data_IF_472053782063
#
_entry.id   IF_472053782063
#
_cell.length_a   1.000
_cell.length_b   1.000
_cell.length_c   1.000
_cell.angle_alpha   90.00
_cell.angle_beta   90.00
_cell.angle_gamma   90.00
#
_symmetry.space_group_name_H-M   'P 1'
#
loop_
_entity.id
_entity.type
_entity.pdbx_description
1 polymer ?
#
# COMPACT_ATOMS: atom_id res chain seq x y z
N UNK A 1 -32.13 8.86 -17.96
CA UNK A 1 -32.63 10.24 -18.24
C UNK A 1 -31.49 10.80 -18.60
N UNK A 2 -31.53 11.73 -19.73
CA UNK A 2 -29.79 12.11 -20.42
C UNK A 2 -29.98 13.42 -19.54
N UNK A 3 -28.73 14.14 -19.78
CA UNK A 3 -28.10 15.62 -19.54
C UNK A 3 -26.67 15.71 -19.87
N UNK A 4 -26.25 15.72 -21.25
CA UNK A 4 -25.60 16.62 -21.76
C UNK A 4 -24.17 17.04 -21.59
N UNK A 5 -23.53 16.72 -22.04
CA UNK A 5 -22.08 17.81 -22.01
C UNK A 5 -22.27 18.97 -22.79
N UNK A 6 -21.64 19.76 -22.19
CA UNK A 6 -21.43 20.97 -22.70
C UNK A 6 -19.86 21.47 -22.48
N UNK A 7 -18.62 21.27 -23.53
CA UNK A 7 -17.50 22.02 -23.82
C UNK A 7 -18.14 23.66 -23.68
N UNK A 8 -17.29 23.99 -23.19
CA UNK A 8 -17.49 25.50 -23.50
C UNK A 8 -15.80 26.03 -23.28
N UNK A 9 -15.21 25.75 -24.46
CA UNK A 9 -13.60 26.09 -25.11
C UNK A 9 -13.69 27.80 -25.27
N UNK A 10 -12.94 28.49 -23.76
CA UNK A 10 -13.36 29.95 -24.19
C UNK A 10 -11.26 30.09 -23.83
N UNK A 11 -11.40 30.91 -24.99
CA UNK A 11 -9.76 31.08 -25.69
C UNK A 11 -9.33 32.22 -24.38
N UNK A 12 -8.42 31.72 -23.75
CA UNK A 12 -7.74 32.85 -22.92
C UNK A 12 -6.43 32.11 -22.35
N UNK A 13 -5.11 32.90 -22.72
CA UNK A 13 -3.83 32.02 -22.39
C UNK A 13 -3.98 32.47 -20.69
N UNK A 14 -4.12 31.54 -19.75
CA UNK A 14 -3.67 31.24 -18.55
C UNK A 14 -3.65 29.91 -18.51
N UNK A 15 -2.54 29.30 -18.29
CA UNK A 15 -1.95 27.77 -18.06
C UNK A 15 -2.56 27.77 -16.30
N UNK A 16 -3.71 27.74 -16.09
CA UNK A 16 -3.73 27.28 -14.78
C UNK A 16 -3.74 26.30 -14.69
N UNK A 17 -2.93 24.94 -14.13
CA UNK A 17 -3.01 24.09 -14.14
C UNK A 17 -3.85 24.06 -12.41
N UNK A 18 -4.88 24.36 -12.38
CA UNK A 18 -6.23 23.99 -11.05
C UNK A 18 -5.49 22.24 -11.38
N UNK A 19 -5.10 22.25 -10.02
CA UNK A 19 -4.53 20.95 -9.14
C UNK A 19 -6.22 20.56 -8.90
N UNK A 20 -6.92 19.59 -9.85
CA UNK A 20 -8.03 19.38 -9.26
C UNK A 20 -7.26 17.76 -8.41
N UNK A 21 -7.78 18.38 -7.09
CA UNK A 21 -7.73 17.12 -5.96
C UNK A 21 -8.69 16.07 -6.42
N UNK A 22 -7.79 15.36 -7.53
CA UNK A 22 -9.06 14.28 -7.26
C UNK A 22 -9.02 13.32 -5.98
N UNK A 23 -9.79 13.47 -5.38
CA UNK A 23 -10.31 12.55 -4.08
C UNK A 23 -10.12 11.05 -4.30
N UNK A 24 -8.75 10.83 -4.68
CA UNK A 24 -8.27 9.35 -5.17
C UNK A 24 -9.02 8.42 -4.25
N UNK A 25 -10.36 8.03 -4.29
CA UNK A 25 -11.03 6.44 -3.46
C UNK A 25 -9.40 5.52 -3.14
N UNK A 26 -9.24 5.93 -1.76
CA UNK A 26 -8.13 5.41 -1.21
C UNK A 26 -8.06 5.33 0.30
N UNK A 27 -7.27 4.29 1.40
CA UNK A 27 -7.03 4.33 2.32
C UNK A 27 -7.09 5.71 3.23
N UNK A 28 -7.39 6.43 4.03
CA UNK A 28 -7.06 7.33 5.13
C UNK A 28 -5.51 7.32 5.66
N UNK A 29 -4.79 7.89 5.12
CA UNK A 29 -3.37 7.36 5.70
C UNK A 29 -3.10 8.49 6.56
N UNK A 30 -2.54 8.35 7.84
CA UNK A 30 -1.84 9.37 8.38
C UNK A 30 -0.81 8.89 9.28
N UNK A 31 0.07 9.72 9.95
CA UNK A 31 1.15 9.57 10.71
C UNK A 31 1.08 10.07 12.03
N UNK A 32 1.08 9.31 13.46
CA UNK A 32 0.81 10.48 14.99
C UNK A 32 2.13 10.66 15.15
N UNK A 33 2.26 12.12 15.26
CA UNK A 33 3.13 12.85 15.63
C UNK A 33 2.79 14.06 17.04
N UNK A 34 2.04 12.93 17.84
CA UNK A 34 1.59 13.50 19.32
C UNK A 34 2.77 13.68 20.41
N UNK A 35 2.67 14.59 21.78
CA UNK A 35 3.25 14.30 22.62
C UNK A 35 3.41 13.19 23.67
N UNK A 36 4.12 12.65 24.41
CA UNK A 36 3.38 11.23 25.06
C UNK A 36 2.38 11.21 25.86
N UNK A 37 1.10 10.93 26.18
CA UNK A 37 -0.27 11.43 26.79
C UNK A 37 -1.28 12.20 25.81
N UNK A 38 -1.17 12.55 24.27
CA UNK A 38 -2.27 12.78 23.87
C UNK A 38 -3.70 11.44 23.55
N UNK A 39 -3.88 11.64 23.26
CA UNK A 39 -5.59 10.58 22.64
C UNK A 39 -4.96 10.17 20.94
N UNK A 40 -4.27 9.48 20.93
CA UNK A 40 -3.26 9.30 19.29
C UNK A 40 -2.03 8.79 20.22
N UNK A 41 -1.01 7.65 20.05
CA UNK A 41 -0.20 7.56 20.93
C UNK A 41 0.98 7.74 19.88
N UNK A 42 2.12 8.52 20.42
CA UNK A 42 3.15 9.05 19.29
C UNK A 42 3.64 7.86 18.74
N UNK A 43 3.72 8.22 17.59
CA UNK A 43 4.32 6.75 16.69
C UNK A 43 4.12 6.19 16.14
N UNK A 44 2.46 6.11 16.18
CA UNK A 44 1.56 5.40 15.26
C UNK A 44 1.24 6.06 13.82
N UNK A 45 0.89 4.83 13.19
CA UNK A 45 0.53 5.00 11.89
C UNK A 45 -1.56 4.68 11.95
N UNK A 46 -2.15 5.61 11.23
CA UNK A 46 -3.20 5.55 10.82
C UNK A 46 -3.18 4.45 9.13
N UNK A 47 -4.04 3.82 9.25
CA UNK A 47 -4.21 3.30 8.39
C UNK A 47 -6.22 2.78 7.78
N UNK A 48 -6.86 3.51 6.65
CA UNK A 48 -8.58 3.50 7.01
C UNK A 48 -8.81 4.23 8.19
N UNK A 49 -9.37 3.35 8.73
CA UNK A 49 -9.84 3.52 10.92
C UNK A 49 -9.08 2.90 11.60
N UNK A 50 -7.81 2.32 11.30
CA UNK A 50 -6.72 1.51 12.11
C UNK A 50 -6.00 2.30 12.55
N UNK A 51 -5.32 2.23 13.77
CA UNK A 51 -3.87 3.10 14.45
C UNK A 51 -3.79 2.11 15.05
N UNK A 52 -2.28 1.67 14.54
CA UNK A 52 -1.11 0.41 14.93
C UNK A 52 0.43 1.32 14.87
N UNK A 53 0.90 0.47 15.35
CA UNK A 53 2.74 0.42 15.92
C UNK A 53 3.49 -0.17 14.83
N UNK A 54 2.97 -1.16 15.13
CA UNK A 54 3.41 -2.56 14.53
C UNK A 54 2.63 -3.02 13.60
N UNK A 55 3.32 -4.02 12.36
CA UNK A 55 2.65 -4.38 11.07
C UNK A 55 1.55 -4.98 11.74
N UNK A 56 0.58 -4.34 10.88
CA UNK A 56 -1.01 -4.65 10.70
C UNK A 56 -1.45 -5.52 10.02
N UNK A 57 -2.25 -6.82 10.44
CA UNK A 57 -2.84 -7.65 9.19
C UNK A 57 -4.24 -7.31 9.30
N UNK A 58 -4.81 -6.78 8.35
CA UNK A 58 -6.65 -6.78 8.51
C UNK A 58 -7.39 -8.03 8.16
N UNK A 59 -8.31 -8.06 8.96
CA UNK A 59 -8.82 -9.35 8.80
C UNK A 59 -9.99 -9.70 7.91
N UNK A 60 -9.79 -10.59 7.09
CA UNK A 60 -10.55 -10.73 5.39
C UNK A 60 -9.87 -10.43 4.49
N UNK A 61 -8.64 -9.97 4.38
CA UNK A 61 -7.90 -9.72 3.58
C UNK A 61 -6.59 -10.08 3.72
N UNK A 62 -5.99 -10.69 2.52
CA UNK A 62 -4.41 -11.13 2.67
C UNK A 62 -3.74 -9.80 2.24
N UNK A 63 -2.84 -8.66 3.65
CA UNK A 63 -2.14 -7.56 3.40
C UNK A 63 -1.85 -7.75 4.79
N UNK A 64 -0.56 -7.00 4.81
CA UNK A 64 0.65 -6.92 5.77
C UNK A 64 0.31 -4.74 5.51
N UNK A 65 0.20 -4.32 6.51
CA UNK A 65 0.53 -2.82 7.15
C UNK A 65 1.61 -2.82 7.51
N UNK A 66 2.81 -1.98 7.42
CA UNK A 66 3.74 -1.71 8.02
C UNK A 66 3.99 0.13 8.27
N UNK A 67 4.13 0.36 9.65
CA UNK A 67 4.06 1.32 9.96
C UNK A 67 5.92 1.65 10.56
N UNK A 68 6.05 3.14 9.45
CA UNK A 68 7.15 4.06 9.89
C UNK A 68 6.93 5.32 10.11
N UNK A 69 6.57 5.57 11.53
CA UNK A 69 5.76 6.91 11.49
C UNK A 69 6.78 8.00 11.82
N UNK A 70 7.85 7.55 12.38
CA UNK A 70 9.11 8.61 12.60
C UNK A 70 9.60 9.19 11.00
N UNK A 71 9.44 7.94 10.00
CA UNK A 71 9.59 8.46 8.67
C UNK A 71 8.74 8.90 7.98
N UNK A 72 7.58 9.06 8.62
CA UNK A 72 5.99 9.58 8.32
C UNK A 72 5.69 8.74 6.77
N UNK A 73 6.22 7.68 6.62
CA UNK A 73 6.30 6.50 5.62
C UNK A 73 5.45 5.13 6.07
N UNK A 74 4.53 4.49 5.29
CA UNK A 74 3.78 3.56 5.97
C UNK A 74 3.59 2.28 3.94
N UNK A 75 3.54 1.71 4.80
CA UNK A 75 4.10 0.44 3.14
C UNK A 75 2.99 -0.55 3.47
N UNK A 76 2.21 -0.52 2.45
CA UNK A 76 0.95 -1.60 2.51
C UNK A 76 1.24 -2.55 1.43
N UNK A 77 1.05 -3.78 1.51
CA UNK A 77 1.61 -5.01 0.92
C UNK A 77 0.31 -5.81 1.04
N UNK A 78 -0.05 -6.20 -0.45
CA UNK A 78 -0.85 -7.35 -0.56
C UNK A 78 -0.55 -8.26 -1.91
N UNK A 79 -1.21 -9.13 -1.80
CA UNK A 79 -1.00 -9.84 -2.68
C UNK A 79 -1.41 -9.69 -4.16
N UNK A 80 -0.41 -10.38 -5.58
CA UNK A 80 -0.90 -9.60 -6.62
C UNK A 80 -0.62 -11.10 -7.26
N UNK A 81 -1.04 -11.17 -8.71
CA UNK A 81 -1.19 -12.37 -9.37
C UNK A 81 0.69 -12.24 -10.18
N UNK A 82 1.34 -13.53 -10.88
CA UNK A 82 2.11 -13.10 -11.23
C UNK A 82 2.22 -12.13 -13.01
N UNK A 83 3.27 -11.60 -12.67
CA UNK A 83 3.70 -10.07 -13.48
C UNK A 83 3.89 -11.08 -15.01
N UNK A 84 3.77 -10.00 -16.13
CA UNK A 84 3.96 -10.69 -17.16
C UNK A 84 5.55 -11.04 -17.91
N UNK A 85 6.11 -10.35 -17.06
CA UNK A 85 7.78 -10.01 -17.59
C UNK A 85 8.28 -11.12 -16.58
N UNK A 86 7.80 -12.03 -15.75
CA UNK A 86 7.70 -13.53 -15.66
C UNK A 86 7.63 -14.80 -16.49
N UNK A 87 8.52 -15.29 -17.26
CA UNK A 87 7.84 -16.17 -17.89
C UNK A 87 8.09 -17.38 -17.34
N UNK A 88 7.94 -18.07 -16.71
CA UNK A 88 8.72 -19.36 -15.84
C UNK A 88 7.91 -19.84 -14.70
N UNK A 89 6.89 -19.10 -14.50
CA UNK A 89 6.08 -19.61 -12.39
C UNK A 89 5.26 -20.73 -12.80
N UNK A 90 4.86 -22.21 -12.49
CA UNK A 90 3.82 -22.89 -12.36
C UNK A 90 3.31 -22.68 -10.84
N UNK A 91 1.55 -22.00 -11.19
CA UNK A 91 0.98 -21.95 -10.02
C UNK A 91 0.79 -22.98 -8.69
N UNK A 92 1.64 -23.31 -7.92
CA UNK A 92 1.23 -24.43 -6.64
C UNK A 92 -0.51 -24.10 -6.37
N UNK A 93 -1.00 -25.29 -6.11
CA UNK A 93 -2.21 -25.52 -5.39
C UNK A 93 -2.17 -25.48 -4.50
N UNK A 94 -1.82 -24.31 -3.26
CA UNK A 94 -1.90 -24.71 -1.91
C UNK A 94 -3.33 -24.12 -1.27
N UNK A 95 -3.80 -24.66 0.05
CA UNK A 95 -4.64 -23.29 0.60
C UNK A 95 -4.13 -22.16 1.27
N UNK A 96 -4.51 -21.24 0.70
CA UNK A 96 -3.90 -20.13 1.25
C UNK A 96 -4.93 -19.69 2.65
N UNK A 97 -3.37 -19.94 3.54
CA UNK A 97 -3.87 -19.70 5.23
C UNK A 97 -2.81 -19.00 5.59
N UNK A 98 -3.38 -18.44 6.75
CA UNK A 98 -2.09 -17.51 7.47
C UNK A 98 -2.11 -16.57 7.14
N UNK A 99 -1.19 -15.52 7.32
CA UNK A 99 -1.00 -13.93 7.38
C UNK A 99 0.28 -13.85 6.09
N UNK A 100 -0.42 -12.66 5.63
CA UNK A 100 0.93 -12.24 4.49
C UNK A 100 1.93 -12.93 4.78
N UNK A 101 2.89 -12.81 3.66
CA UNK A 101 3.04 -13.32 2.37
C UNK A 101 1.67 -14.92 2.16
N UNK A 102 2.00 -15.61 3.38
CA UNK A 102 1.53 -17.09 3.01
C UNK A 102 0.01 -16.81 2.76
N UNK A 103 -0.71 -16.33 2.72
CA UNK A 103 -2.20 -16.45 2.27
C UNK A 103 -2.30 -16.12 0.83
N UNK A 104 -1.00 -15.57 0.15
CA UNK A 104 -0.86 -15.35 -1.05
C UNK A 104 -1.13 -16.69 -2.01
N UNK A 105 -1.37 -16.63 -3.30
CA UNK A 105 -1.03 -17.47 -4.36
C UNK A 105 0.67 -17.96 -3.85
N UNK A 106 0.70 -19.19 -4.53
CA UNK A 106 2.67 -19.78 -5.01
C UNK A 106 2.77 -20.41 -6.26
N UNK A 107 3.72 -19.97 -6.42
CA UNK A 107 4.57 -20.32 -7.72
C UNK A 107 6.07 -21.18 -7.36
N UNK A 108 5.63 -21.70 -8.59
CA UNK A 108 7.48 -22.38 -8.24
C UNK A 108 8.03 -21.85 -9.83
N UNK A 109 9.02 -21.30 -9.50
CA UNK A 109 9.71 -20.41 -10.58
C UNK A 109 11.31 -21.53 -10.99
N UNK A 110 12.12 -21.12 -11.98
CA UNK A 110 13.21 -21.40 -12.73
C UNK A 110 13.54 -22.62 -11.65
N UNK A 111 14.58 -21.53 -10.62
CA UNK A 111 15.20 -22.30 -9.42
C UNK A 111 14.46 -23.34 -8.59
N UNK A 112 13.63 -23.60 -8.68
CA UNK A 112 12.52 -24.39 -7.64
C UNK A 112 11.95 -23.46 -6.70
N UNK A 113 12.07 -22.35 -7.00
CA UNK A 113 11.79 -21.57 -5.83
C UNK A 113 10.06 -21.08 -5.44
N UNK A 114 9.42 -21.84 -4.60
CA UNK A 114 8.60 -21.17 -3.93
C UNK A 114 8.30 -19.79 -3.44
N UNK A 115 8.05 -18.68 -4.24
CA UNK A 115 7.37 -17.75 -4.38
C UNK A 115 5.94 -17.27 -4.23
N UNK A 116 5.69 -16.37 -3.80
CA UNK A 116 4.26 -15.04 -4.00
C UNK A 116 4.84 -13.65 -4.51
N UNK A 117 3.39 -13.40 -5.54
CA UNK A 117 3.78 -12.42 -6.05
C UNK A 117 2.76 -11.31 -5.31
N UNK A 118 3.31 -10.05 -5.02
CA UNK A 118 2.66 -8.79 -4.42
C UNK A 118 2.68 -7.69 -4.77
N UNK A 119 1.56 -6.33 -4.61
CA UNK A 119 2.29 -5.34 -4.90
C UNK A 119 2.38 -4.51 -3.26
N UNK A 120 3.15 -3.61 -3.59
CA UNK A 120 3.75 -2.69 -2.36
C UNK A 120 3.27 -1.33 -2.73
N UNK A 121 2.52 -0.66 -1.49
CA UNK A 121 2.04 0.81 -2.09
C UNK A 121 2.46 1.47 -0.86
N UNK A 122 3.63 2.29 -1.08
CA UNK A 122 4.37 3.17 -0.18
C UNK A 122 3.58 5.01 0.10
N UNK A 123 3.05 4.99 1.13
CA UNK A 123 2.89 6.06 1.64
C UNK A 123 3.52 7.03 2.03
N UNK A 124 4.02 8.32 1.98
CA UNK A 124 4.75 9.17 2.68
C UNK A 124 3.73 10.86 2.71
N UNK A 125 4.29 11.22 3.37
CA UNK A 125 3.81 12.63 4.13
C UNK A 125 5.09 13.77 3.62
N UNK A 126 5.12 14.69 2.14
CA UNK A 126 6.16 15.38 2.46
C UNK A 126 5.70 16.74 2.39
N UNK A 127 5.85 17.46 3.41
CA UNK A 127 5.86 18.42 3.61
C UNK A 127 6.68 19.22 4.98
N UNK A 128 6.30 21.07 5.34
CA UNK A 128 7.28 21.46 6.57
C UNK A 128 7.07 20.84 7.95
N UNK A 129 7.34 20.74 8.28
CA UNK A 129 7.31 20.48 9.94
C UNK A 129 5.57 20.64 10.49
N UNK A 130 5.07 20.03 10.81
CA UNK A 130 3.50 19.97 11.00
C UNK A 130 3.73 20.99 11.90
N UNK A 131 2.32 22.19 12.16
CA UNK A 131 2.79 22.84 12.98
C UNK A 131 2.64 21.87 14.54
N UNK A 132 2.93 22.74 15.49
CA UNK A 132 2.92 22.10 16.86
C UNK A 132 2.13 21.68 17.12
N UNK A 133 0.61 22.45 16.68
CA UNK A 133 -0.42 22.07 17.34
C UNK A 133 -0.87 20.54 16.56
N UNK A 134 -0.67 19.93 15.44
CA UNK A 134 -0.98 18.84 14.91
C UNK A 134 -0.42 17.57 15.04
N UNK A 135 -1.40 16.90 15.56
CA UNK A 135 -1.53 15.93 16.32
C UNK A 135 -1.23 14.35 15.03
N UNK A 136 -1.51 14.96 13.55
CA UNK A 136 -1.41 13.86 12.82
C UNK A 136 -0.93 14.25 11.57
N UNK A 137 -0.32 13.61 10.74
CA UNK A 137 -0.22 14.34 9.74
C UNK A 137 -0.56 13.07 8.09
N UNK A 138 -1.44 13.99 7.90
CA UNK A 138 -2.03 12.75 6.39
C UNK A 138 -0.44 12.91 5.24
N UNK A 139 -0.85 11.26 4.37
CA UNK A 139 -0.07 10.98 3.64
C UNK A 139 -0.53 12.29 2.68
N UNK A 140 0.91 12.80 1.71
CA UNK A 140 0.59 13.99 0.59
C UNK A 140 0.60 13.12 -0.99
N UNK A 141 1.97 11.81 -0.73
CA UNK A 141 1.97 11.24 -2.03
C UNK A 141 2.33 9.31 -1.75
N UNK A 142 1.64 8.92 -2.82
CA UNK A 142 2.01 7.70 -2.69
C UNK A 142 2.79 6.68 -4.22
N UNK A 143 3.48 5.95 -4.30
CA UNK A 143 3.77 5.04 -4.74
C UNK A 143 3.61 3.43 -4.91
N UNK A 144 3.09 2.99 -5.93
CA UNK A 144 3.19 0.97 -5.97
C UNK A 144 4.42 0.82 -6.78
N UNK A 145 5.05 -0.66 -6.36
CA UNK A 145 5.86 -1.45 -6.85
C UNK A 145 5.66 -2.79 -6.62
N UNK A 146 5.97 -3.64 -7.75
CA UNK A 146 5.00 -4.61 -7.91
C UNK A 146 6.54 -5.79 -7.08
N UNK A 147 6.19 -6.88 -6.31
CA UNK A 147 7.25 -7.29 -4.80
C UNK A 147 7.46 -9.20 -5.31
N UNK A 148 8.45 -9.46 -5.10
CA UNK A 148 8.20 -11.10 -5.14
C UNK A 148 9.00 -11.25 -3.72
N UNK A 149 8.32 -12.38 -2.99
CA UNK A 149 8.46 -12.83 -1.82
C UNK A 149 9.09 -14.66 -1.64
N UNK A 150 10.27 -14.48 -1.75
CA UNK A 150 10.80 -16.09 -1.65
C UNK A 150 10.43 -16.61 -0.15
N UNK A 151 9.60 -17.61 -0.40
CA UNK A 151 9.02 -18.38 0.61
C UNK A 151 10.03 -19.64 1.37
N UNK A 152 10.68 -20.18 0.40
CA UNK A 152 11.48 -21.14 0.26
C UNK A 152 12.20 -22.06 -1.12
N UNK A 153 12.92 -22.15 -1.05
CA UNK A 153 13.88 -22.66 -1.71
C UNK A 153 13.09 -25.00 -1.93
N UNK A 154 12.72 -25.32 -2.79
CA UNK A 154 12.11 -26.42 -3.19
C UNK A 154 13.00 -27.53 -4.09
N UNK A 155 13.41 -29.05 -2.92
CA UNK A 155 13.92 -29.38 -3.31
C UNK A 155 13.73 -31.12 -4.09
N UNK A 156 13.56 -31.16 -5.02
CA UNK A 156 13.27 -32.37 -5.88
C UNK A 156 11.38 -32.30 -6.04
N UNK A 157 11.00 -30.88 -6.23
CA UNK A 157 9.56 -31.09 -5.72
C UNK A 157 8.88 -30.83 -4.25
N UNK A 158 9.27 -30.64 -3.55
CA UNK A 158 9.07 -30.45 -2.05
C UNK A 158 9.10 -29.03 -1.78
N UNK A 159 7.97 -28.82 -1.04
CA UNK A 159 8.36 -27.20 -0.54
C UNK A 159 6.75 -27.18 -0.01
#
# INVERSE_FOLDING_TARGET
>A
MALTSWNVCFILHICACVAVDAEVSGPTVAFLSGPRGSKGASGNCQFDRYFFKTPYYPKNICMKVTCYASEKRLVAESCATQPPSEKSCILKTQPMTGKFPRCCAVYICNDNEAVSFGISVTYTANGTKAPPDQISVRATGNWSAETRYLLSTCNGGTC
#
